data_IF_306957356809
#
_entry.id   IF_306957356809
#
_cell.length_a   1.000
_cell.length_b   1.000
_cell.length_c   1.000
_cell.angle_alpha   90.00
_cell.angle_beta   90.00
_cell.angle_gamma   90.00
#
_symmetry.space_group_name_H-M   'P 1'
#
loop_
_entity.id
_entity.type
_entity.pdbx_description
1 polymer ?
#
# COMPACT_ATOMS: atom_id res chain seq x y z
N UNK A 1 -29.40 -6.97 -51.24
CA UNK A 1 -29.31 -6.55 -49.90
C UNK A 1 -28.79 -7.36 -49.06
N UNK A 2 -28.14 -6.85 -48.38
CA UNK A 2 -27.60 -7.38 -46.81
C UNK A 2 -26.26 -6.66 -46.52
N UNK A 3 -26.78 -5.64 -45.09
CA UNK A 3 -25.83 -5.11 -44.74
C UNK A 3 -25.27 -6.00 -43.80
N UNK A 4 -24.03 -6.11 -43.91
CA UNK A 4 -23.01 -6.44 -42.95
C UNK A 4 -23.19 -5.83 -41.89
N UNK A 5 -23.61 -5.94 -40.53
CA UNK A 5 -23.26 -5.11 -39.40
C UNK A 5 -22.53 -6.24 -38.74
N UNK A 6 -21.28 -5.43 -38.24
CA UNK A 6 -20.11 -5.71 -37.53
C UNK A 6 -20.47 -5.46 -36.27
N UNK A 7 -20.79 -6.31 -35.47
CA UNK A 7 -21.23 -5.94 -33.94
C UNK A 7 -19.75 -5.85 -33.55
N UNK A 8 -19.37 -4.81 -33.12
CA UNK A 8 -18.15 -4.49 -32.06
C UNK A 8 -18.57 -4.61 -30.88
N UNK A 9 -17.83 -5.70 -29.94
CA UNK A 9 -18.31 -5.82 -28.62
C UNK A 9 -17.03 -5.34 -27.69
N UNK A 10 -17.39 -4.62 -27.28
CA UNK A 10 -16.81 -3.26 -26.44
C UNK A 10 -16.68 -4.22 -25.23
N UNK A 11 -15.29 -5.22 -24.52
CA UNK A 11 -15.35 -5.13 -22.97
C UNK A 11 -14.92 -3.79 -22.49
N UNK A 12 -16.32 -3.56 -21.59
CA UNK A 12 -15.45 -2.81 -20.80
C UNK A 12 -14.77 -3.27 -19.52
N UNK A 13 -13.57 -2.96 -19.25
CA UNK A 13 -12.82 -3.09 -18.09
C UNK A 13 -13.34 -2.09 -16.91
N UNK A 14 -14.05 -3.00 -16.17
CA UNK A 14 -13.85 -1.80 -14.49
C UNK A 14 -13.05 -2.09 -13.63
N UNK A 15 -12.44 -1.17 -13.93
CA UNK A 15 -11.00 -1.30 -12.52
C UNK A 15 -11.43 -0.59 -11.19
N UNK A 16 -11.79 -1.33 -9.75
CA UNK A 16 -12.05 -0.69 -8.74
C UNK A 16 -10.40 -0.68 -7.88
N UNK A 17 -10.41 0.25 -7.08
CA UNK A 17 -9.11 0.43 -5.59
C UNK A 17 -9.98 0.69 -4.70
N UNK A 18 -9.82 -0.07 -3.83
CA UNK A 18 -10.10 0.37 -2.47
C UNK A 18 -8.92 1.07 -1.82
N UNK A 19 -8.96 2.67 -1.25
CA UNK A 19 -8.52 2.96 -0.32
C UNK A 19 -9.34 3.58 0.98
N UNK A 20 -8.36 3.33 2.03
CA UNK A 20 -8.53 3.50 3.14
C UNK A 20 -8.52 5.21 3.79
N UNK A 21 -8.71 5.80 4.32
CA UNK A 21 -8.15 7.21 4.46
C UNK A 21 -8.54 7.07 6.02
N UNK A 22 -7.31 7.42 7.03
CA UNK A 22 -6.98 7.49 8.55
C UNK A 22 -6.45 8.49 8.96
N UNK A 23 -7.05 9.27 10.03
CA UNK A 23 -6.50 10.57 10.49
C UNK A 23 -6.25 10.41 12.13
N UNK A 24 -4.91 10.66 12.24
CA UNK A 24 -4.39 10.17 13.41
C UNK A 24 -3.61 11.32 14.06
N UNK A 25 -3.62 11.50 15.26
CA UNK A 25 -2.39 12.46 15.57
C UNK A 25 -1.13 12.19 16.43
N UNK A 26 -0.67 13.42 15.89
CA UNK A 26 1.04 12.72 16.53
C UNK A 26 1.66 12.36 17.64
N UNK A 27 2.18 11.46 18.02
CA UNK A 27 2.38 10.98 19.01
C UNK A 27 1.40 10.16 19.66
N UNK A 28 0.67 9.90 18.60
CA UNK A 28 -0.38 8.35 18.97
C UNK A 28 0.52 7.23 18.42
N UNK A 29 -0.18 6.17 18.57
CA UNK A 29 0.35 4.74 17.79
C UNK A 29 -0.56 4.33 16.21
N UNK A 30 -0.28 4.20 15.46
CA UNK A 30 -0.94 3.81 14.55
C UNK A 30 -0.44 2.17 14.18
N UNK A 31 -1.32 1.43 13.61
CA UNK A 31 -1.39 0.25 13.32
C UNK A 31 -2.02 -0.05 11.91
N UNK A 32 -0.98 -0.17 10.66
CA UNK A 32 -1.69 -0.08 9.58
C UNK A 32 -1.96 -1.63 8.83
N UNK A 33 -2.74 -2.19 8.43
CA UNK A 33 -3.47 -3.35 8.02
C UNK A 33 -4.19 -3.56 6.78
N UNK A 34 -3.35 -4.00 6.13
CA UNK A 34 -3.52 -4.02 4.08
C UNK A 34 -4.07 -6.29 4.30
N UNK A 35 -4.15 -6.76 5.29
CA UNK A 35 -4.52 -7.74 5.47
C UNK A 35 -3.21 -8.99 5.83
N UNK A 36 -3.28 -10.07 4.76
CA UNK A 36 -2.34 -11.40 5.32
C UNK A 36 -1.45 -11.28 4.40
N UNK A 37 -0.21 -11.92 4.54
CA UNK A 37 1.00 -12.38 3.76
C UNK A 37 1.96 -11.07 3.57
N UNK A 38 1.63 -9.76 4.18
CA UNK A 38 2.31 -8.97 4.10
C UNK A 38 3.56 -8.96 4.64
N UNK A 39 4.71 -8.86 3.79
CA UNK A 39 6.20 -8.62 4.55
C UNK A 39 6.80 -7.55 4.01
N UNK A 40 6.61 -6.88 3.21
CA UNK A 40 7.01 -5.34 2.37
C UNK A 40 5.83 -4.16 2.46
N UNK A 41 6.39 -3.02 3.03
CA UNK A 41 5.60 -1.85 3.04
C UNK A 41 6.55 -1.42 2.20
N UNK A 42 5.87 0.00 1.27
CA UNK A 42 6.39 0.70 0.42
C UNK A 42 4.94 1.76 0.98
N UNK A 43 5.79 3.12 1.01
CA UNK A 43 4.56 4.41 1.11
C UNK A 43 5.14 5.38 0.23
N UNK A 44 4.50 6.19 0.13
CA UNK A 44 4.62 7.43 -0.68
C UNK A 44 4.25 9.10 -0.05
N UNK A 45 5.66 9.30 0.20
CA UNK A 45 5.75 10.62 1.58
C UNK A 45 6.14 11.96 0.53
N UNK A 46 5.56 12.91 0.21
CA UNK A 46 6.02 13.62 -0.13
C UNK A 46 6.45 13.54 -1.54
N UNK A 47 5.58 12.71 -2.59
CA UNK A 47 6.19 12.27 -3.82
C UNK A 47 7.24 10.91 -4.09
N UNK A 48 8.42 10.70 -2.41
CA UNK A 48 9.15 10.19 -2.46
C UNK A 48 8.71 8.35 -2.39
N UNK A 49 9.26 7.56 -2.71
CA UNK A 49 8.85 6.03 -2.74
C UNK A 49 9.89 5.45 -1.67
N UNK A 50 9.56 5.03 -0.30
CA UNK A 50 10.24 4.66 0.69
C UNK A 50 9.39 3.41 1.17
N UNK A 51 10.64 2.13 2.05
CA UNK A 51 10.46 1.30 1.64
C UNK A 51 10.57 0.75 3.43
N UNK A 52 10.02 -0.14 3.82
CA UNK A 52 10.04 -0.85 4.98
C UNK A 52 9.94 -2.40 4.64
N UNK A 53 10.37 -3.45 5.29
CA UNK A 53 9.94 -4.83 5.68
C UNK A 53 10.08 -5.11 6.81
N UNK A 54 9.53 -6.60 7.26
CA UNK A 54 9.27 -7.51 8.34
C UNK A 54 10.96 -8.19 8.07
N UNK A 55 11.68 -8.05 8.99
CA UNK A 55 12.73 -8.98 9.29
C UNK A 55 12.27 -9.88 10.27
N UNK A 56 13.18 -11.08 10.19
CA UNK A 56 13.46 -12.36 10.66
C UNK A 56 14.40 -11.69 12.33
N UNK A 57 14.57 -12.29 13.09
CA UNK A 57 15.28 -11.86 14.61
C UNK A 57 16.89 -12.11 14.02
N UNK A 58 17.62 -12.76 12.82
CA UNK A 58 18.75 -12.87 12.34
C UNK A 58 19.06 -11.62 11.36
N UNK A 59 18.09 -11.39 10.69
CA UNK A 59 18.18 -10.58 9.00
C UNK A 59 18.68 -8.69 9.91
N UNK A 60 19.39 -8.60 9.16
CA UNK A 60 20.39 -7.53 9.35
C UNK A 60 19.95 -6.42 7.72
N UNK A 61 18.84 -6.53 7.32
CA UNK A 61 18.58 -5.64 5.76
C UNK A 61 18.51 -4.13 6.54
N UNK A 62 19.06 -3.22 5.20
CA UNK A 62 18.76 -1.54 5.67
C UNK A 62 17.20 -1.29 6.08
N UNK A 63 16.25 -2.25 5.24
CA UNK A 63 15.03 -2.06 5.57
C UNK A 63 14.47 -2.27 6.81
N UNK A 64 14.79 -3.24 7.92
CA UNK A 64 14.53 -3.49 8.92
C UNK A 64 14.42 -2.38 9.75
N UNK A 65 13.42 -2.11 10.53
CA UNK A 65 12.41 -1.20 11.70
C UNK A 65 12.46 0.26 11.17
N UNK A 66 12.96 0.67 9.97
CA UNK A 66 13.08 2.00 9.51
C UNK A 66 12.74 2.27 7.82
N UNK A 67 12.26 3.43 7.49
CA UNK A 67 11.76 3.56 6.13
C UNK A 67 13.30 4.12 5.35
N UNK A 68 13.39 3.19 4.05
CA UNK A 68 14.77 3.76 3.29
C UNK A 68 14.14 3.68 2.27
N UNK A 69 14.65 4.85 1.49
CA UNK A 69 14.92 5.09 0.09
C UNK A 69 15.16 4.21 -1.28
N UNK A 70 14.98 4.37 -2.38
CA UNK A 70 15.00 3.84 -3.58
C UNK A 70 16.63 3.24 -3.40
N UNK A 71 17.53 3.98 -2.71
CA UNK A 71 18.74 3.51 -2.63
C UNK A 71 19.51 2.78 -1.65
N UNK A 72 18.49 2.54 -1.15
CA UNK A 72 18.54 1.84 0.52
C UNK A 72 18.96 2.83 1.51
N UNK A 73 18.88 4.35 0.95
CA UNK A 73 19.70 4.98 2.48
C UNK A 73 18.13 5.74 3.60
N UNK A 74 18.54 5.67 4.73
CA UNK A 74 17.62 6.03 5.90
C UNK A 74 16.53 7.42 5.60
N UNK A 75 15.09 7.34 4.84
CA UNK A 75 14.55 7.82 4.93
C UNK A 75 13.93 9.16 6.23
N UNK A 76 14.16 10.48 5.57
CA UNK A 76 14.15 11.33 6.83
C UNK A 76 13.10 12.56 6.06
N UNK A 77 12.71 12.73 7.63
CA UNK A 77 12.76 12.73 9.10
C UNK A 77 12.64 11.16 9.03
N UNK A 78 12.73 10.55 9.80
CA UNK A 78 13.37 8.95 10.27
C UNK A 78 11.78 8.72 11.32
N UNK A 79 11.03 8.06 10.60
CA UNK A 79 9.54 7.74 11.18
C UNK A 79 9.96 6.39 12.32
N UNK A 80 9.43 5.97 13.75
CA UNK A 80 9.71 5.12 14.41
C UNK A 80 8.33 4.02 13.68
N UNK A 81 9.06 3.23 13.07
CA UNK A 81 8.39 2.25 12.30
C UNK A 81 8.66 0.97 12.25
N UNK A 82 7.66 0.15 12.46
CA UNK A 82 8.25 -1.83 12.58
C UNK A 82 7.45 -2.49 11.87
N UNK A 83 7.31 -3.46 10.72
CA UNK A 83 6.49 -4.35 10.17
C UNK A 83 6.54 -5.58 10.91
N UNK A 84 5.45 -6.60 11.64
CA UNK A 84 5.26 -7.52 12.35
C UNK A 84 5.14 -8.71 11.61
N UNK A 85 5.46 -9.95 12.24
CA UNK A 85 5.39 -10.92 11.72
C UNK A 85 4.33 -11.11 10.85
N UNK A 86 2.62 -10.91 11.66
CA UNK A 86 1.32 -10.53 11.18
C UNK A 86 1.55 -9.89 9.66
N UNK A 87 2.30 -9.16 9.54
CA UNK A 87 2.02 -8.36 8.11
C UNK A 87 1.53 -6.58 8.81
N UNK A 88 1.50 -6.45 9.69
CA UNK A 88 0.81 -5.06 10.27
C UNK A 88 2.56 -4.10 10.23
N UNK A 89 1.88 -3.07 9.57
CA UNK A 89 2.94 -2.05 9.75
C UNK A 89 2.30 -0.99 10.86
N UNK A 90 3.80 -0.98 11.88
CA UNK A 90 2.98 -0.22 13.23
C UNK A 90 4.07 1.42 13.29
N UNK A 91 3.70 2.28 13.49
CA UNK A 91 4.09 3.75 13.89
C UNK A 91 3.45 3.99 15.38
N UNK A 92 4.66 4.34 15.79
CA UNK A 92 4.83 4.37 17.50
C UNK A 92 6.26 5.13 18.16
N UNK A 93 6.01 6.31 18.31
CA UNK A 93 4.93 7.09 17.84
C UNK A 93 4.89 7.65 17.05
N UNK A 94 3.61 7.90 16.25
CA UNK A 94 3.65 8.92 15.04
C UNK A 94 4.03 10.37 15.22
N UNK A 95 5.13 10.79 13.94
CA UNK A 95 5.38 11.81 13.64
C UNK A 95 4.29 12.43 12.85
N UNK A 96 4.71 13.91 12.68
CA UNK A 96 3.88 14.92 11.80
C UNK A 96 4.41 14.14 9.86
N UNK A 97 5.42 14.12 9.82
CA UNK A 97 6.00 13.56 8.58
C UNK A 97 5.51 12.32 7.97
N UNK A 98 4.50 11.64 9.36
CA UNK A 98 4.40 9.97 8.76
C UNK A 98 3.01 10.28 7.59
N UNK A 99 2.55 11.57 7.23
CA UNK A 99 1.90 11.35 6.35
C UNK A 99 1.67 10.85 4.89
N UNK A 100 1.30 10.28 4.35
CA UNK A 100 1.62 9.87 3.18
C UNK A 100 0.72 8.37 2.57
N UNK A 101 0.41 7.84 1.48
CA UNK A 101 -0.12 7.08 1.01
C UNK A 101 0.69 5.38 1.23
N UNK A 102 0.30 4.51 1.68
CA UNK A 102 0.93 3.45 2.61
C UNK A 102 0.12 2.41 1.45
N UNK A 103 1.06 1.50 0.96
CA UNK A 103 0.87 0.33 0.34
C UNK A 103 1.82 -1.15 0.24
N UNK A 104 1.36 -2.43 0.13
CA UNK A 104 2.36 -3.45 0.12
C UNK A 104 2.33 -3.87 -1.27
N UNK A 105 3.74 -4.29 -2.16
CA UNK A 105 4.31 -4.33 -3.37
C UNK A 105 3.75 -6.08 -3.64
N UNK A 106 3.67 -6.98 -2.32
CA UNK A 106 3.44 -8.07 -2.31
C UNK A 106 2.27 -8.50 -2.38
N UNK A 107 1.23 -7.54 -2.82
CA UNK A 107 -0.48 -7.36 -3.09
C UNK A 107 -0.17 -6.76 -4.96
N UNK A 108 -1.00 -8.43 -5.59
CA UNK A 108 -1.22 -7.65 -7.36
C UNK A 108 -2.70 -7.74 -7.18
N UNK A 109 -3.01 -7.23 -8.15
CA UNK A 109 -4.29 -6.92 -8.90
C UNK A 109 -4.94 -8.06 -9.17
N UNK A 110 -6.10 -8.82 -8.44
CA UNK A 110 -6.78 -9.68 -8.30
C UNK A 110 -7.95 -9.65 -9.99
N UNK A 111 -7.72 -10.76 -10.56
CA UNK A 111 -8.91 -10.53 -11.41
C UNK A 111 -9.69 -11.70 -11.48
N UNK A 112 -10.73 -11.38 -11.73
CA UNK A 112 -11.70 -12.46 -11.88
C UNK A 112 -12.57 -12.10 -13.06
N UNK A 113 -12.85 -13.62 -13.50
CA UNK A 113 -13.71 -13.72 -14.96
C UNK A 113 -15.40 -13.91 -14.61
N UNK A 114 -15.97 -13.03 -14.43
CA UNK A 114 -17.95 -13.06 -13.99
C UNK A 114 -18.29 -14.26 -14.53
N UNK A 115 -19.68 -14.81 -14.58
CA UNK A 115 -20.23 -16.02 -15.53
C UNK A 115 -20.17 -15.57 -16.87
N UNK A 116 -20.87 -14.63 -16.78
CA UNK A 116 -21.69 -13.58 -18.21
C UNK A 116 -20.13 -13.13 -19.44
N UNK A 117 -18.92 -13.92 -18.70
CA UNK A 117 -17.60 -13.67 -19.42
C UNK A 117 -16.95 -12.19 -19.61
N UNK A 118 -17.51 -11.22 -18.83
CA UNK A 118 -16.71 -10.21 -18.78
C UNK A 118 -15.74 -10.90 -17.50
N UNK A 119 -15.03 -9.68 -17.53
CA UNK A 119 -13.47 -9.74 -16.59
C UNK A 119 -13.23 -8.08 -15.73
N UNK A 120 -13.43 -8.45 -14.37
CA UNK A 120 -12.90 -7.39 -13.51
C UNK A 120 -11.74 -7.64 -13.02
N UNK A 121 -11.52 -6.37 -12.67
CA UNK A 121 -9.77 -6.32 -12.28
C UNK A 121 -9.81 -5.45 -10.75
N UNK A 122 -9.17 -5.76 -9.73
CA UNK A 122 -9.44 -5.05 -8.44
C UNK A 122 -8.01 -4.67 -8.02
N UNK A 123 -7.27 -3.05 -7.76
CA UNK A 123 -6.20 -2.77 -7.88
C UNK A 123 -6.27 -3.17 -5.73
N UNK A 124 -4.84 -3.26 -5.41
CA UNK A 124 -4.34 -3.85 -4.19
C UNK A 124 -5.12 -2.39 -2.96
N UNK A 125 -5.85 -2.70 -2.08
CA UNK A 125 -5.67 -1.68 -0.85
C UNK A 125 -4.31 -0.79 -0.88
N UNK A 126 -4.71 0.28 -0.47
CA UNK A 126 -3.89 1.32 0.26
C UNK A 126 -4.18 2.29 1.53
N UNK A 127 -3.70 2.73 1.85
CA UNK A 127 -3.96 3.26 3.19
C UNK A 127 -3.06 4.96 3.13
N UNK A 128 -4.76 5.89 2.76
CA UNK A 128 -3.91 7.31 2.79
C UNK A 128 -4.03 7.92 4.54
N UNK A 129 -2.95 7.94 5.32
CA UNK A 129 -2.90 7.92 6.60
C UNK A 129 -2.36 9.63 6.93
N UNK A 130 -3.39 10.48 7.04
CA UNK A 130 -2.95 12.10 7.69
C UNK A 130 -2.64 12.01 8.80
N UNK A 131 -1.29 12.40 9.65
CA UNK A 131 -1.55 13.03 10.50
C UNK A 131 -1.51 14.15 11.50
N UNK A 132 -2.12 14.81 11.95
CA UNK A 132 -2.85 16.30 12.47
C UNK A 132 -1.81 16.28 13.86
N UNK A 133 -1.63 17.67 14.07
CA UNK A 133 -1.27 18.20 14.99
C UNK A 133 -2.05 18.80 15.86
N UNK A 134 -2.32 18.83 17.06
CA UNK A 134 -3.21 19.44 18.49
C UNK A 134 -3.56 20.88 18.29
#
# INVERSE_FOLDING_TARGET
MLKQIVLLLAVIYVANSSVLNMVQKVGEKAVLDLGKGIVNWKRIRNGKEEFIKFCGPTEMSPRCGQFVTADNNPALPKSNAVVLSNGNLVLDPLQSSDSGTYFSPDLKIEKTKLPNGEMTATAPPQIDLTVIQH
#
